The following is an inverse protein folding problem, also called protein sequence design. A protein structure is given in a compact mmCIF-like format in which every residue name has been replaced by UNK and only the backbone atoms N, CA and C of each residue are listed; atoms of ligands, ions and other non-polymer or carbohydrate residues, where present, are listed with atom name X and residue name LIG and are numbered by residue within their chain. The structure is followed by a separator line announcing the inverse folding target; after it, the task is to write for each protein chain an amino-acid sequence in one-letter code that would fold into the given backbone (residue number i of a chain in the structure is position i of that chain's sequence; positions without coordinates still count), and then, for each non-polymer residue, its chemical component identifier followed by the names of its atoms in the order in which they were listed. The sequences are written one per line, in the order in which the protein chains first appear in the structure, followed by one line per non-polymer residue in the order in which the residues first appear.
data_IF_809518078389
#
_entry.id   IF_809518078389
#
_cell.length_a   1.000
_cell.length_b   1.000
_cell.length_c   1.000
_cell.angle_alpha   90.00
_cell.angle_beta   90.00
_cell.angle_gamma   90.00
#
_symmetry.space_group_name_H-M   'P 1'
#
loop_
_entity.id
_entity.type
_entity.pdbx_description
1 polymer ?
#
# COMPACT_ATOMS: atom_id res chain seq x y z
N UNK A 1 -22.15 -22.32 -13.89
CA UNK A 1 -21.12 -21.89 -13.22
C UNK A 1 -21.84 -20.51 -12.83
N UNK A 2 -21.57 -19.85 -11.57
CA UNK A 2 -22.71 -19.00 -11.19
C UNK A 2 -21.83 -17.13 -11.30
N UNK A 3 -22.13 -16.52 -12.45
CA UNK A 3 -21.58 -14.91 -13.10
C UNK A 3 -20.86 -14.49 -11.31
N UNK A 4 -19.58 -13.91 -11.60
CA UNK A 4 -19.03 -13.39 -10.07
C UNK A 4 -18.44 -12.06 -10.53
N UNK A 5 -19.61 -10.47 -10.56
CA UNK A 5 -18.59 -9.41 -11.03
C UNK A 5 -17.55 -8.58 -10.23
N UNK A 6 -16.72 -7.82 -11.20
CA UNK A 6 -15.43 -7.79 -10.46
C UNK A 6 -15.14 -6.36 -10.65
N UNK A 7 -14.36 -5.74 -9.92
CA UNK A 7 -13.72 -4.26 -11.01
C UNK A 7 -12.49 -4.29 -10.97
N UNK A 8 -11.98 -4.02 -11.74
CA UNK A 8 -10.46 -3.99 -12.07
C UNK A 8 -10.09 -2.60 -11.43
N UNK A 9 -8.95 -2.53 -10.42
CA UNK A 9 -8.33 -1.60 -9.63
C UNK A 9 -6.95 -1.26 -9.95
N UNK A 10 -6.48 0.29 -9.36
CA UNK A 10 -5.01 -0.06 -9.65
C UNK A 10 -4.32 1.63 -9.01
N UNK A 11 -3.21 1.48 -8.17
CA UNK A 11 -2.68 2.34 -7.87
C UNK A 11 -0.93 2.34 -7.75
N UNK A 12 -0.87 3.26 -8.54
CA UNK A 12 0.84 3.50 -9.20
C UNK A 12 1.12 2.11 -9.75
N UNK A 13 0.35 1.82 -10.82
CA UNK A 13 0.76 0.38 -11.33
C UNK A 13 0.28 -0.66 -10.38
N UNK A 14 0.63 -1.08 -9.34
CA UNK A 14 -0.02 -2.05 -8.14
C UNK A 14 -1.45 -2.21 -8.39
N UNK A 15 -2.01 -3.74 -9.28
CA UNK A 15 -3.32 -3.74 -9.82
C UNK A 15 -3.95 -4.75 -9.29
N UNK A 16 -5.44 -4.54 -8.85
CA UNK A 16 -6.37 -5.69 -7.91
C UNK A 16 -7.37 -6.07 -8.52
N UNK A 17 -7.81 -7.19 -8.57
CA UNK A 17 -9.66 -7.63 -8.60
C UNK A 17 -10.46 -7.46 -7.56
N UNK A 18 -10.99 -6.11 -7.49
CA UNK A 18 -11.73 -6.18 -6.41
C UNK A 18 -13.38 -6.39 -6.75
N UNK A 19 -13.58 -7.39 -5.60
CA UNK A 19 -14.98 -7.87 -5.12
C UNK A 19 -15.69 -7.00 -4.04
N UNK A 20 -16.74 -6.64 -4.70
CA UNK A 20 -17.85 -6.62 -3.64
C UNK A 20 -18.75 -7.34 -2.89
N UNK A 21 -18.34 -7.38 -1.99
CA UNK A 21 -19.32 -8.26 -0.68
C UNK A 21 -19.79 -8.42 0.89
N UNK A 22 -20.18 -6.46 0.63
CA UNK A 22 -20.61 -5.44 1.47
C UNK A 22 -22.02 -6.24 2.04
N UNK A 23 -22.50 -6.72 1.26
CA UNK A 23 -23.83 -7.60 1.17
C UNK A 23 -23.72 -8.80 2.18
N UNK A 24 -22.82 -9.60 2.10
CA UNK A 24 -22.53 -10.63 3.24
C UNK A 24 -22.16 -10.64 4.38
N UNK A 25 -23.08 -11.50 5.19
CA UNK A 25 -22.49 -11.83 6.25
C UNK A 25 -21.11 -11.52 7.27
N UNK A 26 -21.07 -11.22 8.24
CA UNK A 26 -19.34 -11.82 8.53
C UNK A 26 -19.19 -13.31 8.35
N UNK A 27 -19.52 -14.47 8.42
CA UNK A 27 -19.50 -16.12 8.36
C UNK A 27 -19.23 -16.14 7.08
N UNK A 28 -20.31 -15.86 5.94
CA UNK A 28 -20.07 -15.57 4.74
C UNK A 28 -18.28 -14.80 3.86
N UNK A 29 -18.27 -14.12 5.07
CA UNK A 29 -16.86 -13.33 4.28
C UNK A 29 -16.10 -14.27 4.49
N UNK A 30 -15.57 -15.02 5.75
CA UNK A 30 -14.96 -15.32 5.86
C UNK A 30 -14.88 -16.88 4.89
N UNK A 31 -15.47 -17.24 4.57
CA UNK A 31 -15.81 -18.24 3.42
C UNK A 31 -15.45 -17.49 2.30
N UNK A 32 -15.27 -16.53 2.15
CA UNK A 32 -15.21 -15.72 0.06
C UNK A 32 -13.75 -15.11 0.55
N UNK A 33 -13.59 -15.27 1.83
CA UNK A 33 -11.87 -15.05 2.35
C UNK A 33 -11.06 -16.48 1.52
N UNK A 34 -11.97 -17.81 2.02
CA UNK A 34 -10.83 -18.97 1.90
C UNK A 34 -11.32 -19.48 0.38
N UNK A 35 -12.29 -19.17 -0.20
CA UNK A 35 -12.42 -18.91 -2.11
C UNK A 35 -11.35 -18.00 -2.78
N UNK A 36 -10.88 -17.10 -2.16
CA UNK A 36 -10.59 -16.21 -3.22
C UNK A 36 -9.13 -16.40 -2.51
N UNK A 37 -8.81 -17.22 -1.50
CA UNK A 37 -6.79 -17.65 -1.59
C UNK A 37 -6.98 -19.01 -2.15
N UNK A 38 -7.92 -20.17 -2.16
CA UNK A 38 -7.82 -20.96 -2.90
C UNK A 38 -7.82 -20.84 -4.42
N UNK A 39 -8.43 -19.42 -5.24
CA UNK A 39 -8.50 -19.01 -6.52
C UNK A 39 -7.71 -17.42 -7.06
N UNK A 40 -6.88 -17.20 -5.80
CA UNK A 40 -5.81 -15.94 -6.15
C UNK A 40 -5.09 -16.60 -7.62
N UNK A 41 -4.04 -17.21 -7.24
CA UNK A 41 -3.11 -18.01 -8.44
C UNK A 41 -3.76 -17.84 -9.60
N UNK A 42 -4.77 -18.38 -10.19
CA UNK A 42 -5.70 -18.75 -11.54
C UNK A 42 -5.99 -17.22 -11.69
N UNK A 43 -7.04 -16.49 -10.61
CA UNK A 43 -7.89 -15.10 -11.51
C UNK A 43 -6.46 -14.30 -11.41
N UNK A 44 -5.64 -13.51 -11.03
CA UNK A 44 -4.50 -13.15 -10.79
C UNK A 44 -3.32 -13.49 -12.06
N UNK A 45 -3.25 -14.86 -13.02
CA UNK A 45 -2.80 -14.93 -13.58
C UNK A 45 -2.47 -13.98 -15.17
N UNK A 46 -1.76 -13.33 -15.10
CA UNK A 46 -1.85 -12.68 -16.31
C UNK A 46 -2.43 -12.71 -17.67
N UNK A 47 -2.25 -14.21 -18.11
CA UNK A 47 -2.30 -14.80 -19.37
C UNK A 47 -3.46 -15.66 -19.78
N UNK A 48 -3.90 -16.03 -18.78
CA UNK A 48 -5.32 -17.17 -18.52
C UNK A 48 -6.75 -16.66 -17.57
N UNK A 49 -5.74 -16.02 -16.36
CA UNK A 49 -7.19 -14.98 -15.82
C UNK A 49 -7.43 -13.54 -16.35
N UNK A 50 -7.81 -12.43 -14.99
CA UNK A 50 -7.99 -11.78 -15.60
C UNK A 50 -6.33 -10.97 -15.37
N UNK A 51 -5.48 -11.67 -14.29
CA UNK A 51 -4.58 -10.72 -14.31
C UNK A 51 -4.49 -9.80 -13.42
N UNK A 52 -3.52 -9.43 -12.36
CA UNK A 52 -3.18 -8.75 -10.97
C UNK A 52 -1.99 -9.31 -10.20
N UNK A 53 -2.06 -8.08 -9.21
CA UNK A 53 -1.21 -8.69 -8.28
C UNK A 53 -1.77 -9.28 -6.72
N UNK A 54 -3.04 -9.06 -6.64
CA UNK A 54 -4.54 -9.70 -5.56
C UNK A 54 -5.96 -9.35 -5.85
N UNK A 55 -6.43 -10.17 -5.00
CA UNK A 55 -7.73 -9.98 -4.90
C UNK A 55 -8.03 -8.61 -3.96
N UNK A 56 -9.26 -7.76 -3.86
CA UNK A 56 -9.51 -6.74 -2.40
C UNK A 56 -10.90 -7.51 -2.38
N UNK A 57 -11.34 -8.03 -1.40
CA UNK A 57 -12.77 -8.27 -0.82
C UNK A 57 -13.21 -7.28 -0.16
N UNK A 58 -14.44 -6.42 -0.64
CA UNK A 58 -14.45 -5.06 0.49
C UNK A 58 -16.02 -5.58 1.10
N UNK A 59 -15.55 -5.94 2.48
CA UNK A 59 -16.70 -6.24 3.63
C UNK A 59 -17.57 -5.65 3.71
N UNK A 60 -18.42 -6.20 4.46
CA UNK A 60 -19.32 -5.27 5.39
C UNK A 60 -18.42 -4.42 6.61
N UNK A 61 -18.43 -3.08 7.05
CA UNK A 61 -17.75 -2.74 7.99
C UNK A 61 -18.05 -3.38 9.52
N UNK A 62 -16.96 -3.26 10.03
CA UNK A 62 -16.49 -4.03 11.70
C UNK A 62 -16.39 -3.19 12.81
N UNK A 63 -15.30 -2.58 12.73
CA UNK A 63 -15.23 -1.76 14.22
C UNK A 63 -15.03 -0.60 14.13
N UNK A 64 -16.79 0.06 13.33
CA UNK A 64 -16.98 1.61 13.05
C UNK A 64 -16.34 2.08 11.69
N UNK A 65 -16.22 1.34 10.85
CA UNK A 65 -15.70 1.72 9.27
C UNK A 65 -17.23 0.95 8.73
N UNK A 66 -17.15 2.18 7.19
CA UNK A 66 -18.42 2.09 6.30
C UNK A 66 -18.34 1.06 5.73
N UNK A 67 -16.80 0.01 5.39
CA UNK A 67 -16.84 -1.14 4.95
C UNK A 67 -15.38 -2.14 5.46
N UNK A 68 -15.14 -3.04 5.09
CA UNK A 68 -13.73 -3.43 5.49
C UNK A 68 -12.86 -4.09 4.20
N UNK A 69 -12.09 -3.86 4.09
CA UNK A 69 -11.29 -4.34 3.52
C UNK A 69 -10.22 -5.94 3.48
N UNK A 70 -10.37 -6.66 2.83
CA UNK A 70 -9.21 -7.99 3.06
C UNK A 70 -8.68 -8.10 1.70
N UNK A 71 -7.39 -8.17 1.79
CA UNK A 71 -6.22 -8.39 1.15
C UNK A 71 -5.86 -10.03 0.65
N UNK A 72 -6.05 -10.26 -0.57
CA UNK A 72 -5.48 -11.92 -0.82
C UNK A 72 -4.60 -11.61 -2.06
N UNK A 73 -2.81 -12.23 -1.68
CA UNK A 73 -2.18 -11.63 -2.95
C UNK A 73 -2.11 -13.11 -3.41
N UNK A 74 -1.71 -12.24 -5.14
CA UNK A 74 -1.88 -13.79 -5.76
C UNK A 74 -1.44 -15.44 -5.70
N UNK A 75 -0.61 -15.46 -4.62
CA UNK A 75 -0.12 -16.46 -4.34
C UNK A 75 -0.95 -17.17 -2.72
N UNK A 76 -2.40 -16.42 -2.43
CA UNK A 76 -3.11 -16.64 -1.66
C UNK A 76 -2.70 -16.27 -0.41
N UNK A 77 -1.31 -16.05 -0.08
CA UNK A 77 -1.36 -14.90 0.71
C UNK A 77 -2.19 -13.89 1.92
N UNK A 78 -2.56 -13.39 2.66
CA UNK A 78 -3.43 -12.29 3.02
C UNK A 78 -2.47 -11.69 4.12
N UNK A 79 -1.34 -10.30 3.64
CA UNK A 79 -0.98 -9.27 4.30
C UNK A 79 -2.28 -8.95 5.03
N UNK A 80 -1.69 -8.38 6.25
CA UNK A 80 -2.32 -7.54 7.15
C UNK A 80 -2.60 -6.11 6.32
N UNK A 81 -2.22 -5.42 5.46
CA UNK A 81 -2.38 -4.20 5.08
C UNK A 81 -1.63 -4.34 3.68
N UNK A 82 -2.42 -3.32 2.56
CA UNK A 82 -2.07 -2.71 1.59
C UNK A 82 -2.57 -1.47 1.32
N UNK A 83 -1.50 -0.49 1.02
CA UNK A 83 -1.80 0.81 1.25
C UNK A 83 -2.49 1.32 -0.47
N UNK A 84 -1.49 0.46 -1.68
CA UNK A 84 -2.16 1.04 -2.90
C UNK A 84 -3.42 0.52 -3.13
N UNK A 85 -4.45 -1.07 -2.35
CA UNK A 85 -5.14 -1.66 -2.30
C UNK A 85 -6.35 -0.75 -1.55
N UNK A 86 -6.10 -0.14 -0.68
CA UNK A 86 -6.60 0.63 0.50
C UNK A 86 -7.16 1.71 -0.05
N UNK A 87 -6.27 2.79 -1.27
CA UNK A 87 -7.15 3.66 -2.08
C UNK A 87 -7.84 3.17 -2.86
N UNK A 88 -7.72 2.29 -3.37
CA UNK A 88 -8.62 1.49 -4.23
C UNK A 88 -10.12 1.61 -3.74
N UNK A 89 -10.18 0.74 -2.53
CA UNK A 89 -11.49 0.63 -1.95
C UNK A 89 -12.28 1.67 -1.14
N UNK A 90 -11.13 2.43 -0.79
CA UNK A 90 -11.81 3.81 -0.32
C UNK A 90 -12.38 4.66 -1.50
N UNK A 91 -11.63 4.73 -2.43
CA UNK A 91 -12.59 5.57 -3.56
C UNK A 91 -13.62 4.99 -4.36
N UNK A 92 -13.41 3.13 -4.37
CA UNK A 92 -14.97 2.70 -4.66
C UNK A 92 -15.80 2.45 -3.65
N UNK A 93 -16.04 2.87 -2.33
CA UNK A 93 -16.80 2.84 -1.65
C UNK A 93 -17.61 4.67 -1.65
N UNK A 94 -16.59 5.17 -1.28
CA UNK A 94 -16.85 6.44 -1.79
C UNK A 94 -17.90 7.09 -2.61
N UNK A 95 -17.72 6.84 -3.91
CA UNK A 95 -18.13 6.43 -5.33
C UNK A 95 -19.61 6.53 -5.19
N UNK A 96 -19.93 5.34 -4.13
CA UNK A 96 -21.37 5.17 -3.95
C UNK A 96 -22.08 5.41 -2.60
N UNK A 97 -21.19 6.29 -1.60
CA UNK A 97 -22.01 7.40 -0.84
C UNK A 97 -22.94 8.61 -1.67
N UNK A 98 -23.91 9.47 -0.92
CA UNK A 98 -24.23 10.24 -1.38
C UNK A 98 -23.64 11.51 -0.90
N UNK A 99 -23.38 12.11 -2.54
CA UNK A 99 -22.46 13.26 -2.39
C UNK A 99 -23.18 14.27 -2.33
N UNK A 100 -22.83 15.67 -1.18
CA UNK A 100 -23.69 16.48 -1.30
C UNK A 100 -22.61 17.88 -1.93
N UNK A 101 -22.70 18.68 -2.75
CA UNK A 101 -21.61 19.98 -3.33
C UNK A 101 -21.22 19.18 -3.96
N UNK A 102 -20.29 20.49 -5.24
CA UNK A 102 -19.40 20.76 -6.10
C UNK A 102 -18.32 20.01 -6.53
N UNK A 103 -17.80 20.14 -5.39
CA UNK A 103 -16.60 18.95 -5.22
C UNK A 103 -16.72 17.45 -4.27
N UNK A 104 -16.25 16.81 -5.10
CA UNK A 104 -16.50 15.23 -5.01
C UNK A 104 -15.48 15.03 -3.80
N UNK A 105 -15.55 15.37 -2.46
CA UNK A 105 -15.05 15.05 -1.59
C UNK A 105 -15.74 13.96 -0.45
N UNK A 106 -15.48 13.08 0.03
CA UNK A 106 -15.57 11.77 0.94
C UNK A 106 -14.55 11.82 1.81
N UNK A 107 -15.22 11.80 2.88
CA UNK A 107 -14.21 10.56 4.10
C UNK A 107 -14.93 9.62 4.58
N UNK A 108 -14.14 8.58 4.06
CA UNK A 108 -14.58 6.94 4.64
C UNK A 108 -13.34 6.60 5.73
N UNK A 109 -14.09 5.76 6.85
CA UNK A 109 -13.55 4.68 7.21
C UNK A 109 -13.33 3.53 7.20
N UNK A 110 -11.92 2.91 6.77
CA UNK A 110 -12.47 1.24 5.97
C UNK A 110 -11.42 0.86 6.96
N UNK A 111 -12.32 -0.58 7.52
CA UNK A 111 -11.93 -1.38 8.54
C UNK A 111 -10.38 -2.06 7.81
N UNK A 112 -9.42 -2.22 8.17
CA UNK A 112 -8.64 -3.73 7.28
C UNK A 112 -8.10 -4.26 8.87
N UNK A 113 -7.02 -5.65 8.70
CA UNK A 113 -6.31 -5.82 9.35
C UNK A 113 -5.52 -5.80 9.96
N UNK A 114 -5.15 -4.61 9.97
CA UNK A 114 -4.18 -3.65 10.90
C UNK A 114 -4.99 -2.39 11.32
N UNK A 115 -6.11 -3.01 11.55
CA UNK A 115 -7.13 -1.90 12.47
C UNK A 115 -7.94 -0.84 11.42
N UNK A 116 -8.49 0.26 11.83
CA UNK A 116 -9.27 1.07 10.87
C UNK A 116 -8.55 2.35 10.31
N UNK A 117 -9.11 2.88 8.98
CA UNK A 117 -8.26 3.43 8.74
C UNK A 117 -8.66 4.59 8.16
N UNK A 118 -8.88 5.84 8.39
CA UNK A 118 -9.31 7.17 7.96
C UNK A 118 -8.65 7.44 6.71
N UNK A 119 -9.92 7.58 5.31
CA UNK A 119 -9.57 8.30 4.15
C UNK A 119 -10.18 9.38 3.82
N UNK A 120 -9.78 10.01 2.97
CA UNK A 120 -10.27 11.20 2.23
C UNK A 120 -10.07 11.10 0.59
N UNK A 121 -11.14 11.24 0.45
CA UNK A 121 -11.11 10.85 -1.15
C UNK A 121 -11.33 12.45 -2.07
N UNK A 122 -10.80 12.60 -2.95
CA UNK A 122 -10.84 13.64 -3.60
C UNK A 122 -10.77 13.30 -4.76
N UNK A 123 -11.95 13.98 -6.13
CA UNK A 123 -11.87 13.67 -7.11
C UNK A 123 -11.65 15.03 -7.74
N UNK A 124 -10.87 15.03 -8.83
CA UNK A 124 -10.76 16.32 -9.55
C UNK A 124 -11.60 17.00 -10.74
N UNK A 125 -11.59 17.62 -11.01
CA UNK A 125 -12.72 18.28 -12.45
C UNK A 125 -12.52 17.38 -13.82
N UNK A 126 -11.27 16.64 -14.07
CA UNK A 126 -10.95 15.78 -15.18
C UNK A 126 -11.25 14.46 -14.70
N UNK A 127 -11.70 14.02 -13.63
CA UNK A 127 -12.19 12.82 -13.26
C UNK A 127 -10.27 11.72 -12.24
N UNK A 128 -9.64 12.80 -12.30
CA UNK A 128 -8.61 12.56 -11.34
C UNK A 128 -9.02 11.56 -9.82
N UNK A 129 -8.76 10.62 -9.20
CA UNK A 129 -8.89 10.38 -8.07
C UNK A 129 -7.73 10.32 -7.40
N UNK A 130 -7.37 11.06 -5.99
CA UNK A 130 -6.75 10.60 -4.88
C UNK A 130 -7.30 10.57 -4.06
N UNK A 131 -6.58 9.94 -2.99
CA UNK A 131 -6.78 9.05 -1.66
C UNK A 131 -5.54 9.84 -0.80
N UNK A 132 -5.72 10.26 0.19
CA UNK A 132 -5.63 10.30 1.28
C UNK A 132 -5.75 9.86 2.77
N UNK A 133 -4.79 9.06 2.85
CA UNK A 133 -4.59 7.79 4.03
C UNK A 133 -3.89 8.28 5.42
N UNK A 134 -4.60 8.09 6.35
CA UNK A 134 -3.63 8.10 7.58
C UNK A 134 -3.31 7.07 7.64
N UNK A 135 -1.27 7.22 8.21
CA UNK A 135 -0.83 5.75 7.75
C UNK A 135 -0.40 5.29 9.11
N UNK A 136 -1.03 5.98 10.48
CA UNK A 136 -0.58 5.44 11.63
C UNK A 136 0.71 6.74 12.21
N UNK A 137 1.06 6.74 13.55
CA UNK A 137 2.22 7.56 13.78
C UNK A 137 3.60 6.72 13.30
N UNK A 138 4.71 7.32 13.37
CA UNK A 138 5.72 6.80 13.28
C UNK A 138 6.86 6.75 14.21
N UNK A 139 7.08 5.52 14.41
CA UNK A 139 8.37 5.28 15.76
C UNK A 139 9.78 5.11 14.85
N UNK A 140 10.41 6.50 15.59
CA UNK A 140 12.08 6.19 15.13
C UNK A 140 12.98 5.13 16.12
N UNK A 141 13.02 4.09 15.28
CA UNK A 141 14.32 3.39 15.86
C UNK A 141 15.56 3.91 16.08
N UNK A 142 15.75 4.68 15.54
CA UNK A 142 17.05 5.35 15.54
C UNK A 142 18.28 5.30 14.63
N UNK A 143 19.31 5.39 14.47
CA UNK A 143 20.07 4.87 13.56
C UNK A 143 20.65 3.49 13.64
N UNK A 144 20.93 3.07 12.48
CA UNK A 144 21.30 1.56 12.02
C UNK A 144 22.24 1.58 11.38
N UNK A 145 23.28 0.03 11.60
CA UNK A 145 24.66 -0.06 10.78
C UNK A 145 24.31 -1.76 10.64
N UNK A 146 23.76 -2.70 9.44
CA UNK A 146 23.57 -3.93 9.06
C UNK A 146 25.12 -3.72 8.58
N UNK A 147 25.46 -4.82 8.94
CA UNK A 147 26.95 -5.43 8.63
C UNK A 147 26.82 -5.46 7.11
N UNK A 148 25.93 -6.00 6.80
CA UNK A 148 25.46 -6.39 5.30
C UNK A 148 25.24 -4.75 4.19
N UNK A 149 25.10 -3.49 4.90
CA UNK A 149 25.40 -2.49 4.37
C UNK A 149 26.92 -1.28 5.06
N UNK A 150 27.80 -2.56 5.04
CA UNK A 150 28.97 -1.61 5.31
C UNK A 150 29.47 -0.43 4.69
N UNK A 151 29.33 0.75 5.37
CA UNK A 151 29.78 1.95 4.99
C UNK A 151 28.70 2.93 4.80
N UNK A 152 27.35 2.18 5.30
CA UNK A 152 26.73 3.01 4.65
C UNK A 152 25.43 2.96 6.25
N UNK A 153 25.20 4.31 6.60
CA UNK A 153 24.41 4.70 7.70
C UNK A 153 22.47 3.92 7.19
N UNK A 154 22.02 3.51 8.02
CA UNK A 154 20.57 3.39 8.09
C UNK A 154 19.62 4.25 9.41
N UNK A 155 18.90 4.98 8.78
CA UNK A 155 17.85 5.72 9.51
C UNK A 155 16.49 4.14 9.65
N UNK A 156 16.21 3.89 10.98
CA UNK A 156 15.26 3.07 11.33
C UNK A 156 14.06 3.53 11.60
N UNK A 157 12.82 2.85 10.78
CA UNK A 157 11.82 3.71 10.87
C UNK A 157 10.82 2.59 11.16
N UNK A 158 9.67 2.85 11.81
CA UNK A 158 8.26 1.72 12.33
C UNK A 158 6.98 2.40 11.98
N UNK A 159 6.25 2.12 11.17
CA UNK A 159 5.11 2.58 11.01
C UNK A 159 3.59 0.63 10.87
N UNK A 160 4.15 -0.10 11.81
CA UNK A 160 3.98 -0.90 12.46
C UNK A 160 4.72 -1.99 11.60
N UNK A 161 5.31 -1.93 10.67
CA UNK A 161 6.58 -2.91 9.95
C UNK A 161 7.51 -2.44 10.19
N UNK A 162 8.59 -2.91 10.17
CA UNK A 162 10.46 -2.34 10.16
C UNK A 162 10.45 -2.06 8.88
N UNK A 163 11.10 -0.55 8.69
CA UNK A 163 12.23 0.05 7.92
C UNK A 163 13.34 0.52 7.78
N UNK A 164 14.39 0.78 6.78
CA UNK A 164 15.79 0.90 6.61
C UNK A 164 16.13 1.47 5.90
N UNK A 165 15.82 2.90 6.14
CA UNK A 165 16.10 4.05 4.86
C UNK A 165 17.57 4.31 5.01
N UNK A 166 18.27 3.91 3.91
CA UNK A 166 19.76 4.72 3.36
C UNK A 166 19.58 6.10 2.26
N UNK A 167 20.05 7.30 3.03
CA UNK A 167 20.35 8.19 2.24
C UNK A 167 21.13 8.02 1.14
N UNK A 168 21.44 8.14 -0.11
CA UNK A 168 22.45 7.90 -0.85
C UNK A 168 23.26 8.97 -1.63
N UNK A 169 24.47 9.25 -1.34
CA UNK A 169 25.14 10.39 -2.30
C UNK A 169 24.64 10.95 -3.79
N UNK A 170 25.00 11.69 -4.32
CA UNK A 170 24.57 12.37 -5.58
C UNK A 170 25.24 11.75 -6.97
N UNK A 171 26.19 10.81 -6.47
CA UNK A 171 26.89 10.04 -7.67
C UNK A 171 26.03 8.65 -7.86
N UNK A 172 25.34 8.24 -6.67
CA UNK A 172 25.00 6.76 -6.51
C UNK A 172 23.65 6.62 -6.92
N UNK A 173 22.95 5.49 -7.79
CA UNK A 173 22.17 4.75 -8.10
C UNK A 173 21.44 3.98 -6.80
N UNK A 174 20.36 4.92 -6.32
CA UNK A 174 19.43 4.54 -5.33
C UNK A 174 18.73 2.52 -6.27
N UNK A 175 18.50 2.59 -6.88
CA UNK A 175 18.09 1.38 -8.02
C UNK A 175 19.32 0.36 -7.86
N UNK A 176 20.65 0.73 -8.27
CA UNK A 176 21.56 -0.13 -8.24
C UNK A 176 21.97 -0.57 -6.79
N UNK A 177 22.12 0.07 -5.95
CA UNK A 177 22.10 0.08 -4.64
C UNK A 177 21.00 -0.95 -3.79
N UNK A 178 19.97 -0.83 -4.27
CA UNK A 178 18.43 -1.68 -3.54
C UNK A 178 18.87 -2.94 -4.51
N UNK A 179 19.32 -3.29 -5.21
CA UNK A 179 19.27 -4.78 -6.47
C UNK A 179 20.49 -5.01 -5.56
N UNK A 180 21.71 -4.72 -4.86
CA UNK A 180 23.11 -5.12 -4.51
C UNK A 180 23.13 -5.04 -3.16
N UNK A 181 22.42 -4.57 -1.94
CA UNK A 181 22.26 -4.59 -1.27
C UNK A 181 21.51 -5.38 -0.24
N UNK A 182 19.79 -4.70 -0.83
CA UNK A 182 18.73 -5.20 -0.25
C UNK A 182 18.76 -6.11 0.42
N UNK A 183 18.87 -7.41 -0.50
CA UNK A 183 18.73 -9.08 0.21
C UNK A 183 19.60 -9.48 1.14
N UNK A 184 20.48 -8.42 1.60
CA UNK A 184 21.16 -9.41 2.50
C UNK A 184 21.29 -8.46 4.09
N UNK A 185 21.05 -6.42 3.48
CA UNK A 185 20.56 -6.28 4.66
C UNK A 185 19.18 -6.62 5.04
N UNK A 186 18.00 -6.79 4.15
CA UNK A 186 16.89 -7.16 4.56
C UNK A 186 16.58 -8.40 5.59
N UNK A 187 18.01 -9.08 4.99
CA UNK A 187 18.59 -10.47 6.41
C UNK A 187 19.26 -10.35 7.79
N UNK A 188 19.95 -9.50 7.74
CA UNK A 188 20.91 -8.85 8.12
C UNK A 188 20.74 -9.25 9.79
N UNK A 189 21.55 -10.20 10.78
CA UNK A 189 21.00 -10.24 12.22
C UNK A 189 20.52 -9.16 13.06
N UNK A 190 21.11 -8.17 12.72
CA UNK A 190 20.29 -7.22 13.54
C UNK A 190 18.74 -6.56 13.23
N UNK A 191 17.92 -7.26 12.46
CA UNK A 191 16.96 -7.38 12.09
C UNK A 191 16.17 -8.53 12.76
N UNK A 192 16.69 -9.42 12.96
CA UNK A 192 16.08 -10.90 13.20
C UNK A 192 15.20 -10.68 14.66
N UNK A 193 13.66 -11.71 14.68
CA UNK A 193 13.73 -12.42 13.56
C UNK A 193 12.90 -11.96 12.48
N UNK A 194 12.24 -10.46 12.62
CA UNK A 194 11.73 -10.20 11.94
C UNK A 194 12.15 -9.64 10.12
N UNK A 195 13.20 -9.48 10.12
CA UNK A 195 13.77 -8.99 8.75
C UNK A 195 13.24 -7.11 8.74
N UNK A 196 13.81 -6.65 7.73
CA UNK A 196 13.05 -5.57 7.87
C UNK A 196 13.14 -5.10 5.82
N UNK A 197 12.27 -4.24 5.84
CA UNK A 197 12.35 -3.26 4.31
C UNK A 197 13.29 -2.49 4.51
N UNK A 198 13.91 -2.25 3.03
CA UNK A 198 15.50 -1.42 3.23
C UNK A 198 15.30 -0.48 1.94
N UNK A 199 15.02 0.87 2.18
CA UNK A 199 14.95 1.82 1.66
C UNK A 199 16.38 2.25 1.33
N UNK A 200 16.52 2.53 0.00
CA UNK A 200 17.64 3.75 -1.07
C UNK A 200 16.96 4.98 -1.59
N UNK A 201 17.01 5.89 -0.88
CA UNK A 201 16.56 7.02 -1.41
C UNK A 201 17.71 8.36 -1.94
N UNK A 202 17.13 9.25 -2.59
CA UNK A 202 17.91 10.02 -2.75
C UNK A 202 16.94 11.48 -2.86
N UNK A 203 17.76 12.36 -2.23
CA UNK A 203 16.76 13.96 -1.95
C UNK A 203 16.99 14.78 -3.17
N UNK A 204 16.17 15.02 -4.16
CA UNK A 204 16.75 15.23 -5.57
C UNK A 204 16.18 16.61 -5.59
N UNK A 205 15.33 17.50 -4.69
CA UNK A 205 14.94 18.51 -4.23
C UNK A 205 14.06 18.85 -3.12
N UNK A 206 14.20 20.46 -2.68
CA UNK A 206 13.40 20.73 -0.99
C UNK A 206 12.13 19.81 -1.58
N UNK A 207 11.61 19.10 -0.56
CA UNK A 207 10.12 18.59 -0.74
C UNK A 207 10.29 17.37 -1.86
N UNK A 208 11.45 16.78 -2.72
CA UNK A 208 11.09 15.71 -3.49
C UNK A 208 12.43 14.74 -2.98
N UNK A 209 11.64 13.18 -2.77
CA UNK A 209 12.78 12.06 -2.87
C UNK A 209 12.81 11.33 -3.81
N UNK A 210 13.53 10.67 -4.43
CA UNK A 210 13.59 10.02 -5.15
C UNK A 210 13.41 8.06 -4.78
N UNK A 211 12.87 6.91 -4.94
CA UNK A 211 12.99 5.88 -3.61
C UNK A 211 12.87 4.39 -4.62
N UNK A 212 13.89 3.89 -4.25
CA UNK A 212 13.64 2.61 -4.81
C UNK A 212 13.71 1.15 -2.93
N UNK A 213 12.63 0.26 -3.40
CA UNK A 213 12.58 -0.36 -1.97
C UNK A 213 12.90 -1.81 -2.72
N UNK A 214 13.54 -2.48 -1.66
CA UNK A 214 14.08 -4.10 -1.39
C UNK A 214 12.68 -4.39 -0.25
N UNK A 215 11.53 -4.64 -0.99
CA UNK A 215 10.81 -5.06 0.38
C UNK A 215 10.63 -5.83 0.99
N UNK A 216 10.51 -6.52 2.03
CA UNK A 216 10.95 -7.39 3.02
C UNK A 216 9.77 -9.18 2.53
N UNK A 217 10.63 -10.28 2.23
CA UNK A 217 9.92 -11.23 1.41
C UNK A 217 9.36 -11.26 0.39
N UNK A 218 10.06 -10.15 -0.78
CA UNK A 218 9.22 -9.67 -2.30
C UNK A 218 10.54 -9.62 -3.06
N UNK A 219 11.30 -8.65 -2.81
CA UNK A 219 12.12 -7.84 -3.54
C UNK A 219 11.73 -6.37 -4.00
N UNK A 220 12.23 -6.34 -5.02
CA UNK A 220 12.21 -4.78 -6.01
C UNK A 220 10.83 -4.68 -6.34
N UNK A 221 10.44 -4.01 -5.53
CA UNK A 221 8.41 -3.10 -5.86
C UNK A 221 8.68 -1.62 -6.53
N UNK A 222 7.53 -1.79 -7.40
CA UNK A 222 7.02 -0.40 -7.92
C UNK A 222 6.76 0.16 -7.27
N UNK A 223 5.98 -0.05 -6.05
CA UNK A 223 5.51 1.45 -4.77
C UNK A 223 5.08 0.62 -3.50
N UNK A 224 5.97 0.94 -2.56
CA UNK A 224 5.84 0.66 -1.37
C UNK A 224 5.20 1.83 -0.40
N UNK A 225 4.22 1.94 0.01
CA UNK A 225 3.43 2.51 0.95
C UNK A 225 4.28 3.11 2.33
N UNK A 226 4.26 2.25 2.81
CA UNK A 226 4.97 2.38 4.21
C UNK A 226 6.61 2.90 4.23
N UNK A 227 7.23 1.85 2.98
CA UNK A 227 8.37 2.63 2.53
C UNK A 227 8.62 4.55 2.41
N UNK A 228 7.37 4.41 1.64
CA UNK A 228 7.84 6.15 1.37
C UNK A 228 7.39 6.72 2.52
N UNK A 229 6.76 6.57 3.37
CA UNK A 229 5.97 7.20 4.68
C UNK A 229 7.18 7.01 5.29
N UNK A 230 8.18 6.23 5.59
CA UNK A 230 9.14 5.71 6.55
C UNK A 230 10.36 6.56 5.95
N UNK A 231 10.28 6.48 4.86
CA UNK A 231 11.77 7.55 4.22
C UNK A 231 11.74 9.24 4.50
N UNK A 232 9.89 9.18 4.08
CA UNK A 232 9.88 10.89 3.98
C UNK A 232 10.11 11.39 5.83
N UNK A 233 9.73 10.49 7.01
CA UNK A 233 9.80 10.41 7.99
C UNK A 233 11.33 10.50 8.75
N UNK A 234 12.38 9.77 7.93
CA UNK A 234 14.01 9.37 8.10
C UNK A 234 14.28 10.82 7.70
N UNK A 235 13.52 11.48 6.71
CA UNK A 235 14.50 12.67 6.14
C UNK A 235 14.19 13.89 6.96
N UNK A 236 12.73 13.88 7.07
CA UNK A 236 12.14 15.03 7.65
C UNK A 236 13.15 14.98 9.50
N UNK A 237 12.90 13.95 10.03
CA UNK A 237 13.85 13.73 11.38
C UNK A 237 15.63 14.05 10.91
N UNK A 238 16.55 13.94 9.55
CA UNK A 238 17.50 14.56 9.12
C UNK A 238 17.25 16.15 8.57
N UNK A 239 16.47 16.75 8.90
CA UNK A 239 16.40 17.88 8.55
C UNK A 239 16.52 18.78 6.80
N UNK A 240 16.45 17.01 5.90
CA UNK A 240 16.18 17.36 5.21
C UNK A 240 15.24 17.45 4.04
N UNK A 241 14.20 17.77 4.87
CA UNK A 241 12.73 17.81 4.47
C UNK A 241 11.97 18.33 5.31
N UNK A 242 10.94 19.74 5.08
CA UNK A 242 10.01 20.14 6.23
C UNK A 242 9.43 19.04 6.26
N UNK A 243 8.72 19.48 7.72
CA UNK A 243 7.59 18.56 8.27
C UNK A 243 6.39 19.09 7.65
N UNK A 244 4.72 19.03 7.77
CA UNK A 244 3.74 19.22 8.00
C UNK A 244 3.51 20.35 6.15
N UNK A 245 4.65 19.83 5.18
CA UNK A 245 4.44 20.07 3.79
C UNK A 245 4.38 18.58 3.33
N UNK A 246 3.54 18.66 2.17
CA UNK A 246 3.55 17.30 0.78
C UNK A 246 5.11 17.10 0.46
N UNK A 247 5.38 16.19 0.66
CA UNK A 247 6.99 15.68 0.41
C UNK A 247 6.33 14.77 -0.79
N UNK A 248 6.79 15.13 -1.79
CA UNK A 248 6.85 13.64 -3.56
C UNK A 248 8.08 13.17 -3.21
N UNK A 249 7.29 11.63 -3.09
CA UNK A 249 8.14 10.90 -2.81
C UNK A 249 7.93 9.84 -4.11
N UNK A 250 8.61 10.07 -5.33
CA UNK A 250 8.88 9.39 -6.49
C UNK A 250 9.81 7.65 -6.21
N UNK A 251 8.18 6.96 -6.75
CA UNK A 251 9.30 5.34 -6.37
C UNK A 251 8.65 4.85 -8.10
N UNK A 252 9.37 3.42 -8.81
CA UNK A 252 8.86 3.63 -10.19
C UNK A 252 7.67 3.80 -10.60
N UNK A 253 6.60 2.72 -9.98
CA UNK A 253 5.17 3.03 -10.00
C UNK A 253 4.42 4.50 -10.24
N UNK A 254 5.37 5.47 -9.71
CA UNK A 254 4.86 6.93 -9.88
C UNK A 254 5.05 7.71 -8.31
N UNK A 255 4.26 8.65 -8.13
CA UNK A 255 4.52 9.66 -6.90
C UNK A 255 3.63 9.55 -5.84
N UNK A 256 3.67 9.46 -5.01
CA UNK A 256 3.22 9.20 -3.09
C UNK A 256 3.43 10.98 -2.69
N UNK A 257 2.46 11.38 -2.15
CA UNK A 257 2.60 12.51 -1.64
C UNK A 257 2.43 12.43 -0.09
N UNK A 258 3.87 12.64 0.64
CA UNK A 258 3.60 12.21 1.92
C UNK A 258 4.12 13.69 2.96
N UNK A 259 2.88 13.73 3.69
CA UNK A 259 3.35 14.60 4.83
C UNK A 259 3.63 13.70 6.32
N UNK A 260 4.51 14.60 6.65
CA UNK A 260 5.02 14.29 7.81
C UNK A 260 4.63 15.22 9.07
N UNK A 261 3.88 15.43 9.79
CA UNK A 261 3.42 16.05 10.68
C UNK A 261 4.82 16.69 11.68
N UNK A 262 5.11 17.30 12.43
CA UNK A 262 5.71 18.81 12.78
C UNK A 262 5.27 17.76 14.65
N UNK A 263 4.58 17.03 14.96
CA UNK A 263 4.00 16.26 15.98
C UNK A 263 3.96 14.88 15.95
N UNK A 264 5.32 14.78 16.89
CA UNK A 264 5.45 13.04 16.81
C UNK A 264 4.49 12.21 17.07
N UNK A 265 3.71 12.67 17.73
CA UNK A 265 2.30 11.59 17.94
C UNK A 265 1.03 11.92 16.94
N UNK A 266 1.02 12.60 16.09
CA UNK A 266 0.32 12.44 14.81
C UNK A 266 0.29 11.60 13.98
N UNK A 267 -0.61 11.45 12.94
CA UNK A 267 0.13 10.77 12.07
C UNK A 267 0.26 10.93 11.06
N UNK A 268 1.25 10.34 9.98
CA UNK A 268 1.88 11.00 9.00
C UNK A 268 0.44 10.01 7.99
N UNK A 269 0.31 10.89 7.00
CA UNK A 269 -0.63 10.77 5.69
C UNK A 269 0.13 10.56 4.57
N UNK A 270 -0.05 9.91 4.23
CA UNK A 270 -0.03 8.90 2.72
C UNK A 270 -0.91 9.43 1.85
N UNK A 271 -1.10 10.56 0.10
CA UNK A 271 -2.05 10.75 -0.29
C UNK A 271 -0.99 10.28 -1.58
N UNK A 272 -1.85 9.50 -2.78
CA UNK A 272 -1.55 8.90 -4.08
C UNK A 272 -2.83 8.72 -4.69
N UNK A 273 -2.49 8.66 -5.76
CA UNK A 273 -3.92 8.45 -7.29
C UNK A 273 -4.19 7.05 -6.93
N UNK A 274 -5.46 6.49 -7.36
CA UNK A 274 -6.00 4.92 -7.88
C UNK A 274 -7.20 5.41 -8.73
N UNK A 275 -7.01 4.55 -10.19
CA UNK A 275 -8.29 4.31 -10.67
C UNK A 275 -8.63 2.82 -10.74
N UNK A 276 -10.29 3.29 -11.59
CA UNK A 276 -10.39 2.01 -11.88
C UNK A 276 -10.14 1.97 -13.67
N UNK A 277 -9.76 0.62 -13.82
CA UNK A 277 -9.09 0.23 -15.07
C UNK A 277 -10.22 -0.01 -15.66
N UNK A 278 -10.82 -1.15 -15.51
CA UNK A 278 -11.96 -1.65 -16.35
C UNK A 278 -13.29 -2.42 -14.98
N UNK A 279 -14.45 -3.16 -15.61
CA UNK A 279 -14.86 -3.98 -14.87
C UNK A 279 -15.45 -5.09 -15.80
N UNK A 280 -15.90 -6.20 -14.88
CA UNK A 280 -16.39 -7.30 -15.77
C UNK A 280 -16.81 -8.15 -15.11
N UNK A 281 -17.05 -9.57 -15.61
CA UNK A 281 -17.96 -10.84 -15.33
C UNK A 281 -16.86 -12.19 -15.45
N UNK A 282 -16.88 -13.08 -14.09
CA UNK A 282 -16.08 -13.92 -14.67
C UNK A 282 -17.43 -15.17 -14.06
N UNK A 283 -16.80 -16.76 -15.07
CA UNK A 283 -17.82 -17.91 -14.23
C UNK A 283 -16.56 -18.02 -13.08
N UNK A 284 -17.67 -18.06 -11.78
CA UNK A 284 -16.99 -18.91 -10.39
C UNK A 284 -16.71 -20.37 -10.55
N UNK A 285 -15.48 -20.63 -10.44
CA UNK A 285 -14.54 -21.60 -10.94
C UNK A 285 -14.41 -22.51 -9.79
N UNK A 286 -15.49 -22.31 -9.08
CA UNK A 286 -15.48 -23.35 -7.89
C UNK A 286 -16.38 -25.03 -8.99
N UNK A 287 -16.49 -25.89 -8.09
CA UNK A 287 -16.78 -27.32 -8.56
C UNK A 287 -18.55 -26.91 -8.75
N UNK A 288 -19.34 -26.63 -9.83
CA UNK A 288 -20.69 -26.64 -9.62
C UNK A 288 -21.21 -27.94 -8.26
N UNK A 289 -21.59 -27.18 -7.13
CA UNK A 289 -22.14 -28.40 -6.10
C UNK A 289 -23.15 -28.83 -7.01
N UNK A 290 -23.11 -29.95 -7.62
CA UNK A 290 -24.23 -31.13 -8.10
C UNK A 290 -25.11 -31.59 -6.94
N UNK A 291 -26.61 -30.52 -6.99
CA UNK A 291 -27.43 -31.38 -6.29
C UNK A 291 -27.84 -32.35 -6.61
#
# INVERSE_FOLDING_TARGET
MVPVSFVKVEGLGNDFILLDRRARSRAELDEEVSWAQAHAARLCDRRTGIGADGILLVGPGLAGGVASMIVVNFDGSRPEMCGNGLRCVAAFVAAQLPTSGPTREATVVIDTDAGPRRCQVSEADDGAITVSVEMGAAKLLGTQAPRAGVGREFVGVSLGNPHAVCFVGDDEDPETLARALGPAVERDPAYQPDKTNVEFARVSAPQAIELWVWERGVGITEACGTGACATAVAAARAGRVACDLPVAVALPGGTLLITVPSDPAAEVVMRGPCRQVFAGVFADPSPSSSS
#
